data_IF_973510719315
#
_entry.id   IF_973510719315
#
_cell.length_a   1.000
_cell.length_b   1.000
_cell.length_c   1.000
_cell.angle_alpha   90.00
_cell.angle_beta   90.00
_cell.angle_gamma   90.00
#
_symmetry.space_group_name_H-M   'P 1'
#
loop_
_entity.id
_entity.type
_entity.pdbx_description
1 polymer ?
#
# COMPACT_ATOMS: atom_id res chain seq x y z
N UNK A 1 1.94 -21.58 52.32
CA UNK A 1 0.52 -20.38 52.08
C UNK A 1 1.76 -19.23 51.06
N UNK A 2 1.88 -19.96 49.83
CA UNK A 2 3.10 -18.82 48.93
C UNK A 2 2.31 -17.63 48.87
N UNK A 3 2.45 -16.38 48.98
CA UNK A 3 2.44 -15.05 48.49
C UNK A 3 2.70 -15.33 47.18
N UNK A 4 1.49 -15.33 46.32
CA UNK A 4 1.51 -14.55 45.04
C UNK A 4 1.82 -13.67 44.51
N UNK A 5 2.89 -13.49 44.43
CA UNK A 5 3.59 -11.77 44.05
C UNK A 5 2.87 -10.95 43.11
N UNK A 6 2.02 -9.35 43.38
CA UNK A 6 0.72 -9.31 42.68
C UNK A 6 1.37 -8.85 41.59
N UNK A 7 2.52 -8.71 41.71
CA UNK A 7 2.96 -8.05 40.17
C UNK A 7 3.38 -9.42 39.08
N UNK A 8 3.64 -10.37 39.40
CA UNK A 8 3.87 -11.51 38.76
C UNK A 8 2.01 -11.57 37.81
N UNK A 9 1.34 -11.19 38.32
CA UNK A 9 -0.20 -11.26 38.09
C UNK A 9 -0.37 -10.37 37.37
N UNK A 10 -0.07 -9.21 37.24
CA UNK A 10 -0.07 -7.80 36.52
C UNK A 10 0.90 -7.99 35.26
N UNK A 11 1.83 -9.04 34.97
CA UNK A 11 2.68 -9.21 34.31
C UNK A 11 1.86 -10.43 33.03
N UNK A 12 1.25 -11.26 33.92
CA UNK A 12 0.38 -12.37 33.18
C UNK A 12 -0.80 -11.56 32.51
N UNK A 13 -1.08 -10.63 32.98
CA UNK A 13 -2.46 -9.82 32.52
C UNK A 13 -2.39 -8.82 31.57
N UNK A 14 -1.14 -8.68 30.90
CA UNK A 14 -0.63 -7.72 29.36
C UNK A 14 -0.71 -8.76 28.68
N UNK A 15 -1.98 -9.50 28.06
CA UNK A 15 -1.85 -10.51 26.93
C UNK A 15 -1.59 -9.67 25.83
N UNK A 16 -0.74 -10.02 25.35
CA UNK A 16 -0.21 -9.19 23.86
C UNK A 16 -1.56 -9.22 22.66
N UNK A 17 -2.58 -8.25 23.09
CA UNK A 17 -4.01 -8.16 22.60
C UNK A 17 -3.41 -8.27 21.26
N UNK A 18 -4.08 -8.70 20.53
CA UNK A 18 -3.72 -8.55 18.87
C UNK A 18 -4.34 -7.58 18.34
N UNK A 19 -3.72 -6.54 17.62
CA UNK A 19 -4.49 -5.53 17.16
C UNK A 19 -5.39 -6.07 15.46
N UNK A 20 -6.29 -6.04 15.70
CA UNK A 20 -7.30 -6.01 14.45
C UNK A 20 -7.02 -5.15 13.49
N UNK A 21 -6.57 -5.22 11.95
CA UNK A 21 -6.60 -4.34 11.04
C UNK A 21 -7.94 -4.06 10.60
N UNK A 22 -8.51 -2.81 11.42
CA UNK A 22 -10.05 -2.53 10.80
C UNK A 22 -10.01 -1.47 9.54
N UNK A 23 -9.02 -1.53 8.90
CA UNK A 23 -9.38 -1.26 7.21
C UNK A 23 -10.31 -1.62 6.36
N UNK A 24 -10.49 -2.73 6.17
CA UNK A 24 -11.71 -3.55 5.14
C UNK A 24 -12.85 -2.33 5.28
N UNK A 25 -13.60 -1.75 6.21
CA UNK A 25 -14.54 -1.17 6.06
C UNK A 25 -14.39 0.31 5.18
N UNK A 26 -13.74 0.87 5.41
CA UNK A 26 -12.65 1.97 5.29
C UNK A 26 -12.38 1.51 3.27
N UNK A 27 -12.03 0.65 2.95
CA UNK A 27 -11.67 0.46 2.01
C UNK A 27 -13.01 0.24 1.06
N UNK A 28 -14.07 -0.71 1.90
CA UNK A 28 -15.24 -1.22 1.08
C UNK A 28 -16.19 0.37 0.85
N UNK A 29 -16.29 1.30 1.58
CA UNK A 29 -17.10 2.94 1.62
C UNK A 29 -16.27 2.90 0.13
N UNK A 30 -14.55 3.19 -0.20
CA UNK A 30 -14.76 3.55 -1.28
C UNK A 30 -14.79 3.07 -2.64
N UNK A 31 -15.40 1.61 -2.40
CA UNK A 31 -15.41 0.80 -3.52
C UNK A 31 -16.88 0.89 -3.71
N UNK A 32 -18.23 1.17 -2.65
CA UNK A 32 -19.34 1.61 -3.06
C UNK A 32 -19.58 2.66 -3.64
N UNK A 33 -18.34 3.76 -3.29
CA UNK A 33 -18.63 5.13 -4.11
C UNK A 33 -18.15 4.86 -5.20
N UNK A 34 -17.20 4.11 -6.04
CA UNK A 34 -16.36 3.77 -7.52
C UNK A 34 -17.56 2.92 -7.58
N UNK A 35 -18.31 1.85 -7.43
CA UNK A 35 -19.33 1.73 -8.18
C UNK A 35 -20.97 3.08 -8.50
N UNK A 36 -21.11 3.08 -7.15
CA UNK A 36 -22.21 4.25 -7.61
C UNK A 36 -21.58 5.13 -8.69
N UNK A 37 -20.64 6.25 -8.95
CA UNK A 37 -20.27 6.23 -10.18
C UNK A 37 -20.06 5.98 -10.96
N UNK A 38 -19.91 4.61 -11.29
CA UNK A 38 -20.57 3.88 -12.57
C UNK A 38 -21.69 3.86 -13.34
N UNK A 39 -22.24 3.70 -12.14
CA UNK A 39 -24.16 3.51 -12.23
C UNK A 39 -24.47 4.90 -12.45
N UNK A 40 -24.35 6.10 -11.92
CA UNK A 40 -24.36 7.67 -12.36
C UNK A 40 -23.67 7.40 -14.09
N UNK A 41 -22.59 6.93 -14.37
CA UNK A 41 -22.42 6.95 -15.78
C UNK A 41 -23.27 6.22 -16.75
N UNK A 42 -23.62 5.04 -16.79
CA UNK A 42 -24.66 4.26 -16.81
C UNK A 42 -25.84 5.18 -17.72
N UNK A 43 -26.47 6.13 -16.06
CA UNK A 43 -27.64 6.59 -16.13
C UNK A 43 -27.53 7.71 -17.46
N UNK A 44 -26.80 8.29 -16.92
CA UNK A 44 -26.38 9.31 -18.02
C UNK A 44 -25.96 9.20 -19.57
N UNK A 45 -25.59 7.95 -19.83
CA UNK A 45 -25.68 7.36 -21.29
C UNK A 45 -27.22 6.95 -21.82
N UNK A 46 -27.84 6.84 -20.40
CA UNK A 46 -29.46 5.95 -20.94
C UNK A 46 -30.20 7.37 -21.05
N UNK A 47 -30.03 8.04 -20.36
CA UNK A 47 -31.37 9.49 -20.41
C UNK A 47 -30.30 10.95 -21.53
N UNK A 48 -29.01 10.55 -21.79
CA UNK A 48 -28.59 10.99 -22.72
C UNK A 48 -29.64 11.26 -24.40
N UNK A 49 -30.02 10.79 -24.82
CA UNK A 49 -30.37 11.29 -25.80
C UNK A 49 -31.75 12.04 -25.46
N UNK A 50 -32.57 12.20 -24.73
CA UNK A 50 -33.90 13.13 -24.54
C UNK A 50 -33.20 14.61 -23.81
N UNK A 51 -31.85 14.42 -23.35
CA UNK A 51 -31.38 16.13 -23.03
C UNK A 51 -31.05 16.73 -23.52
N UNK A 52 -31.64 18.13 -22.84
CA UNK A 52 -31.09 19.11 -24.61
C UNK A 52 -29.76 19.74 -23.88
N UNK A 53 -29.03 19.50 -22.53
CA UNK A 53 -27.81 20.08 -22.60
C UNK A 53 -26.85 18.71 -22.20
N UNK A 54 -26.34 18.31 -23.62
CA UNK A 54 -25.79 17.48 -23.58
C UNK A 54 -23.93 17.99 -23.36
N UNK A 55 -23.88 18.75 -23.55
CA UNK A 55 -22.58 19.63 -23.25
C UNK A 55 -22.17 19.60 -21.49
N UNK A 56 -23.36 19.88 -20.73
CA UNK A 56 -23.02 20.31 -19.56
C UNK A 56 -23.19 18.74 -18.89
N UNK A 57 -23.58 17.84 -18.70
CA UNK A 57 -23.75 16.71 -18.11
C UNK A 57 -21.73 15.92 -17.91
N UNK A 58 -21.42 16.08 -19.62
CA UNK A 58 -20.41 15.69 -19.53
C UNK A 58 -19.36 16.44 -18.55
N UNK A 59 -19.29 17.76 -18.41
CA UNK A 59 -18.62 18.28 -17.53
C UNK A 59 -18.77 18.28 -15.90
N UNK A 60 -20.09 17.92 -15.67
CA UNK A 60 -20.59 17.72 -14.39
C UNK A 60 -19.96 16.27 -13.87
N UNK A 61 -20.08 15.32 -15.02
CA UNK A 61 -19.61 13.93 -14.99
C UNK A 61 -17.62 13.85 -14.06
N UNK A 62 -17.34 14.82 -15.40
CA UNK A 62 -15.77 14.73 -15.04
C UNK A 62 -15.75 15.30 -13.68
N UNK A 63 -16.59 16.26 -13.01
CA UNK A 63 -16.33 17.09 -11.69
C UNK A 63 -16.46 16.11 -10.69
N UNK A 64 -17.43 14.82 -10.64
CA UNK A 64 -17.73 14.00 -10.01
C UNK A 64 -16.62 12.93 -9.94
N UNK A 65 -15.61 12.66 -11.17
CA UNK A 65 -14.74 11.97 -11.20
C UNK A 65 -13.58 12.94 -10.12
N UNK A 66 -13.34 13.93 -10.34
CA UNK A 66 -12.43 14.91 -9.15
C UNK A 66 -12.93 14.54 -7.85
N UNK A 67 -14.01 14.59 -7.88
CA UNK A 67 -14.42 14.21 -6.16
C UNK A 67 -14.32 13.28 -5.76
N UNK A 68 -14.56 12.05 -6.72
CA UNK A 68 -14.31 10.90 -6.53
C UNK A 68 -12.63 10.25 -5.98
N UNK A 69 -12.11 11.25 -6.91
CA UNK A 69 -10.26 11.40 -6.71
C UNK A 69 -10.04 11.60 -5.14
N UNK A 70 -10.35 12.82 -5.03
CA UNK A 70 -10.13 13.27 -3.38
C UNK A 70 -10.67 12.08 -2.61
N UNK A 71 -11.65 11.45 -2.25
CA UNK A 71 -12.49 10.54 -1.72
C UNK A 71 -11.43 9.10 -1.68
N UNK A 72 -10.54 8.92 -2.62
CA UNK A 72 -10.03 7.82 -2.79
C UNK A 72 -8.51 8.39 -2.42
N UNK A 73 -7.85 9.57 -2.63
CA UNK A 73 -7.03 10.11 -1.76
C UNK A 73 -6.96 10.49 -0.18
N UNK A 74 -8.47 10.74 0.49
CA UNK A 74 -8.53 10.14 1.50
C UNK A 74 -8.13 8.78 2.32
N UNK A 75 -9.34 8.08 1.38
CA UNK A 75 -9.13 6.34 1.69
C UNK A 75 -7.34 6.26 2.28
N UNK A 76 -6.79 6.77 0.74
CA UNK A 76 -5.51 6.00 0.98
C UNK A 76 -4.69 6.55 2.23
N UNK A 77 -5.16 8.16 2.44
CA UNK A 77 -3.95 8.60 3.89
C UNK A 77 -4.42 7.77 5.13
N UNK A 78 -6.25 7.77 5.14
CA UNK A 78 -6.65 6.76 6.48
C UNK A 78 -6.11 5.51 6.51
N UNK A 79 -6.15 4.73 5.37
CA UNK A 79 -5.78 3.24 5.55
C UNK A 79 -4.17 3.31 5.55
N UNK A 80 -3.14 4.16 5.00
CA UNK A 80 -1.57 4.47 5.49
C UNK A 80 -1.54 5.02 7.30
N UNK A 81 -2.55 5.85 8.04
CA UNK A 81 -2.24 6.23 8.72
C UNK A 81 -2.41 4.60 9.79
N UNK A 82 -3.54 3.88 9.54
CA UNK A 82 -3.54 2.81 10.14
C UNK A 82 -2.78 1.75 10.12
N UNK A 83 -2.26 1.72 9.15
CA UNK A 83 -1.02 0.93 8.64
C UNK A 83 0.18 1.42 9.54
N UNK A 84 0.46 2.42 9.56
CA UNK A 84 1.59 3.18 10.53
C UNK A 84 1.71 2.69 12.18
N UNK A 85 0.31 3.26 12.59
CA UNK A 85 -0.34 2.58 13.68
C UNK A 85 0.50 1.08 13.70
N UNK A 86 -0.11 0.51 13.10
CA UNK A 86 -0.02 -1.27 13.54
C UNK A 86 1.76 -1.74 13.02
N UNK A 87 2.77 -0.46 12.16
CA UNK A 87 4.24 -0.61 12.19
C UNK A 87 4.36 -0.60 13.69
N UNK A 88 3.93 0.66 14.49
CA UNK A 88 4.39 0.68 15.36
C UNK A 88 4.35 -0.22 16.78
N UNK A 89 3.30 -0.79 16.53
CA UNK A 89 2.95 -1.96 17.24
C UNK A 89 3.87 -3.40 16.82
N UNK A 90 4.80 -3.33 16.24
CA UNK A 90 6.00 -4.26 15.62
C UNK A 90 5.32 -5.41 14.77
N UNK A 91 4.57 -5.33 13.88
CA UNK A 91 4.19 -5.79 12.57
C UNK A 91 5.00 -5.46 11.50
N UNK A 92 6.17 -5.12 11.31
CA UNK A 92 6.89 -4.55 10.12
C UNK A 92 7.09 -5.38 9.34
N UNK A 93 6.83 -6.75 9.08
CA UNK A 93 6.95 -7.89 8.09
C UNK A 93 5.56 -7.66 6.86
N UNK A 94 4.42 -7.62 7.90
CA UNK A 94 2.85 -7.08 7.19
C UNK A 94 2.64 -6.03 6.63
N UNK A 95 3.64 -4.70 7.34
CA UNK A 95 3.39 -3.45 6.43
C UNK A 95 4.45 -3.54 5.52
N UNK A 96 5.66 -4.12 5.29
CA UNK A 96 6.00 -4.12 3.96
C UNK A 96 5.64 -4.95 2.99
N UNK A 97 5.28 -5.59 3.08
CA UNK A 97 4.40 -6.72 2.29
C UNK A 97 3.64 -6.34 1.68
N UNK A 98 2.79 -5.09 2.27
CA UNK A 98 1.01 -4.59 2.43
C UNK A 98 1.41 -2.77 1.64
N UNK A 99 2.56 -2.29 1.54
CA UNK A 99 3.08 -1.15 1.03
C UNK A 99 2.35 -0.50 0.05
N UNK A 100 3.54 -1.84 -1.03
CA UNK A 100 3.35 -1.57 -2.32
C UNK A 100 1.70 -1.43 -2.39
N UNK A 101 0.67 -2.28 -2.14
CA UNK A 101 -0.32 -2.39 -2.50
C UNK A 101 -1.39 -1.80 -1.81
N UNK A 102 -0.97 -1.09 -0.80
CA UNK A 102 -1.77 0.60 -0.17
C UNK A 102 -1.53 1.77 -1.24
N UNK A 103 -0.54 1.97 -2.04
CA UNK A 103 -0.24 2.93 -2.89
C UNK A 103 -0.92 2.48 -4.39
N UNK A 104 -1.00 1.42 -4.66
CA UNK A 104 -1.61 1.34 -5.86
C UNK A 104 -2.99 1.57 -6.28
N UNK A 105 -3.67 2.21 -5.26
CA UNK A 105 -5.18 2.59 -5.78
C UNK A 105 -5.11 4.05 -5.94
N UNK A 106 -4.31 4.54 -5.27
CA UNK A 106 -4.38 6.16 -5.28
C UNK A 106 -3.28 6.79 -6.74
N UNK A 107 -2.38 5.64 -7.43
CA UNK A 107 -1.60 5.87 -8.24
C UNK A 107 -2.51 5.29 -9.47
N UNK A 108 -3.40 4.81 -9.84
CA UNK A 108 -4.07 4.14 -10.65
C UNK A 108 -5.45 5.27 -10.96
N UNK A 109 -5.79 5.99 -9.94
CA UNK A 109 -6.97 6.85 -10.03
C UNK A 109 -6.90 8.28 -10.77
N UNK A 110 -4.97 8.12 -9.89
CA UNK A 110 -4.27 9.73 -10.64
C UNK A 110 -3.83 9.38 -12.45
N UNK A 111 -3.68 8.12 -12.25
CA UNK A 111 -3.32 7.93 -13.80
C UNK A 111 -4.50 8.26 -14.52
N UNK A 112 -6.12 8.00 -13.95
CA UNK A 112 -7.11 7.68 -14.90
C UNK A 112 -7.26 9.27 -14.98
N UNK A 113 -6.92 10.19 -14.60
CA UNK A 113 -7.50 11.53 -14.35
C UNK A 113 -6.52 12.25 -15.58
N UNK A 114 -5.39 11.81 -15.25
CA UNK A 114 -4.52 12.36 -16.77
C UNK A 114 -4.89 11.68 -17.98
N UNK A 115 -5.23 10.60 -17.70
CA UNK A 115 -6.58 9.63 -19.39
C UNK A 115 -7.66 10.56 -19.54
N UNK A 116 -8.09 10.81 -18.42
CA UNK A 116 -9.72 12.05 -18.66
C UNK A 116 -8.66 13.45 -19.54
N UNK A 117 -8.40 13.86 -18.75
CA UNK A 117 -7.97 14.97 -19.36
C UNK A 117 -7.00 15.37 -20.81
N UNK A 118 -6.17 14.44 -21.21
CA UNK A 118 -5.75 13.84 -22.65
C UNK A 118 -6.30 13.82 -23.35
N UNK A 119 -8.23 12.72 -23.29
CA UNK A 119 -9.06 12.84 -24.04
C UNK A 119 -10.18 14.06 -24.49
N UNK A 120 -9.76 14.93 -23.04
CA UNK A 120 -10.79 16.23 -22.99
C UNK A 120 -9.74 17.24 -23.80
N UNK A 121 -8.64 17.26 -23.56
CA UNK A 121 -7.56 18.06 -24.57
C UNK A 121 -7.74 17.78 -26.18
N UNK A 122 -7.82 16.34 -26.41
CA UNK A 122 -7.82 15.50 -27.57
C UNK A 122 -9.06 16.57 -28.58
N UNK A 123 -10.11 15.94 -28.00
CA UNK A 123 -11.93 16.45 -28.33
C UNK A 123 -11.68 17.67 -28.59
N UNK A 124 -11.09 18.83 -27.40
CA UNK A 124 -10.98 20.47 -27.70
C UNK A 124 -10.30 20.69 -28.98
N UNK A 125 -9.26 19.82 -29.18
CA UNK A 125 -7.82 20.43 -30.45
C UNK A 125 -8.76 20.13 -31.44
N UNK A 126 -9.30 18.61 -31.60
CA UNK A 126 -9.80 18.24 -33.35
C UNK A 126 -11.31 18.80 -33.44
N UNK A 127 -12.10 19.55 -32.54
CA UNK A 127 -13.31 19.99 -33.21
C UNK A 127 -13.51 21.07 -32.41
N UNK A 128 -12.05 21.97 -32.58
CA UNK A 128 -12.25 23.44 -32.25
C UNK A 128 -13.67 24.37 -32.35
N UNK A 129 -14.28 24.08 -33.91
CA UNK A 129 -15.35 25.02 -34.37
C UNK A 129 -16.86 24.44 -34.02
N UNK A 130 -16.68 22.87 -33.55
CA UNK A 130 -18.17 22.80 -33.81
C UNK A 130 -18.17 21.80 -32.69
N UNK A 131 -18.05 21.91 -31.07
CA UNK A 131 -17.95 20.86 -30.31
C UNK A 131 -19.30 20.64 -30.02
N UNK A 132 -20.51 21.80 -29.94
CA UNK A 132 -22.15 21.54 -29.72
C UNK A 132 -22.45 20.74 -30.77
N UNK A 133 -22.26 21.20 -32.29
CA UNK A 133 -22.90 20.85 -33.13
C UNK A 133 -22.43 19.10 -33.49
N UNK A 134 -21.34 19.13 -32.81
CA UNK A 134 -20.73 17.33 -32.64
C UNK A 134 -20.98 16.38 -31.87
N UNK A 135 -21.42 17.08 -30.10
CA UNK A 135 -22.21 16.41 -29.32
C UNK A 135 -23.37 16.48 -29.79
N UNK A 136 -24.70 17.03 -30.49
CA UNK A 136 -25.75 17.07 -30.91
C UNK A 136 -26.14 16.22 -32.15
N UNK A 137 -25.52 15.61 -33.20
CA UNK A 137 -24.94 15.45 -34.28
C UNK A 137 -24.64 13.97 -34.60
N UNK A 138 -23.87 13.49 -33.86
CA UNK A 138 -23.69 11.53 -33.84
C UNK A 138 -24.23 10.53 -32.16
N UNK A 139 -24.88 10.39 -32.69
CA UNK A 139 -25.59 9.20 -32.21
C UNK A 139 -24.66 8.13 -31.91
N UNK A 140 -23.44 7.42 -32.12
CA UNK A 140 -22.94 6.54 -31.80
C UNK A 140 -21.63 6.95 -31.31
N UNK A 141 -20.97 7.88 -31.56
CA UNK A 141 -19.48 8.25 -31.25
C UNK A 141 -19.47 9.49 -30.53
N UNK A 142 -20.20 9.52 -29.12
CA UNK A 142 -20.51 10.16 -27.86
C UNK A 142 -19.07 10.50 -27.27
N UNK A 143 -18.32 11.50 -26.58
CA UNK A 143 -17.36 11.79 -25.82
C UNK A 143 -18.16 10.97 -24.86
N UNK A 144 -19.05 10.98 -24.03
CA UNK A 144 -19.77 9.97 -23.13
C UNK A 144 -19.31 8.52 -22.76
N UNK A 145 -19.49 7.75 -24.11
CA UNK A 145 -19.42 6.90 -24.36
C UNK A 145 -17.91 6.30 -24.02
N UNK A 146 -16.54 7.38 -24.68
CA UNK A 146 -15.51 7.11 -24.26
C UNK A 146 -15.11 6.80 -23.17
N UNK A 147 -15.41 7.78 -22.28
CA UNK A 147 -15.34 7.94 -20.91
C UNK A 147 -16.03 7.25 -19.79
N UNK A 148 -17.19 6.96 -20.20
CA UNK A 148 -17.91 5.67 -19.52
C UNK A 148 -16.96 3.94 -19.43
N UNK A 149 -16.47 3.85 -20.87
CA UNK A 149 -15.83 2.52 -21.03
C UNK A 149 -14.53 3.13 -20.68
N UNK A 150 -13.85 3.92 -20.29
CA UNK A 150 -12.54 4.44 -19.56
C UNK A 150 -13.03 4.09 -18.44
N UNK A 151 -14.25 4.81 -17.47
CA UNK A 151 -14.80 4.15 -16.04
C UNK A 151 -14.48 2.95 -15.72
N UNK A 152 -15.64 2.09 -16.81
CA UNK A 152 -15.39 0.35 -16.93
C UNK A 152 -14.32 0.03 -16.50
N UNK A 153 -13.57 0.14 -17.59
CA UNK A 153 -11.78 -0.13 -17.20
C UNK A 153 -11.35 0.25 -16.00
N UNK A 154 -11.22 1.45 -14.96
CA UNK A 154 -10.49 1.75 -13.93
C UNK A 154 -11.27 0.93 -12.73
N UNK A 155 -12.84 0.58 -12.65
CA UNK A 155 -13.61 0.28 -11.71
C UNK A 155 -12.75 -1.40 -12.08
N UNK A 156 -13.10 -2.22 -13.18
CA UNK A 156 -12.12 -3.30 -12.81
C UNK A 156 -10.94 -3.60 -12.54
N UNK A 157 -9.84 -2.59 -12.85
CA UNK A 157 -8.66 -2.96 -12.33
C UNK A 157 -8.48 -1.89 -10.85
N UNK A 158 -9.44 -1.67 -10.15
CA UNK A 158 -9.26 -0.64 -8.77
C UNK A 158 -10.27 -2.26 -7.98
N UNK A 159 -11.37 -2.36 -8.69
CA UNK A 159 -11.81 -3.98 -7.59
C UNK A 159 -11.07 -4.98 -7.75
N UNK A 160 -10.18 -5.35 -8.58
CA UNK A 160 -9.05 -6.20 -8.68
C UNK A 160 -8.28 -6.05 -7.46
N UNK A 161 -7.25 -5.00 -7.38
CA UNK A 161 -6.53 -4.53 -6.61
C UNK A 161 -7.50 -4.79 -4.92
N UNK A 162 -8.56 -4.46 -5.07
CA UNK A 162 -8.72 -4.18 -3.91
C UNK A 162 -9.24 -5.79 -3.19
N UNK A 163 -9.81 -6.45 -4.05
CA UNK A 163 -9.84 -8.14 -3.68
C UNK A 163 -8.79 -8.59 -3.38
N UNK A 164 -7.65 -8.24 -3.92
CA UNK A 164 -6.53 -8.82 -3.65
C UNK A 164 -6.11 -8.41 -2.26
N UNK A 165 -6.14 -6.84 -1.90
CA UNK A 165 -5.77 -6.06 -0.69
C UNK A 165 -6.86 -7.05 0.38
N UNK A 166 -7.71 -7.16 0.58
CA UNK A 166 -8.76 -6.86 1.35
C UNK A 166 -8.95 -9.10 1.74
N UNK A 167 -7.96 -9.98 0.95
CA UNK A 167 -8.01 -11.05 0.68
C UNK A 167 -6.30 -11.35 1.99
N UNK A 168 -5.95 -10.61 1.59
CA UNK A 168 -4.71 -10.17 2.52
C UNK A 168 -4.55 -9.95 3.86
N UNK A 169 -5.65 -8.60 4.73
CA UNK A 169 -5.96 -8.17 5.31
C UNK A 169 -7.28 -9.56 6.21
N UNK A 170 -8.23 -10.24 5.89
CA UNK A 170 -8.52 -11.43 5.82
C UNK A 170 -7.93 -12.25 6.43
N UNK A 171 -6.83 -12.79 5.80
CA UNK A 171 -6.20 -14.20 6.36
C UNK A 171 -5.24 -13.48 7.50
N UNK A 172 -4.59 -11.90 7.62
CA UNK A 172 -3.78 -11.29 8.95
C UNK A 172 -5.19 -11.73 9.73
N UNK A 173 -5.91 -10.92 9.79
CA UNK A 173 -6.58 -10.66 10.90
C UNK A 173 -7.34 -12.01 11.57
N UNK A 174 -7.48 -12.91 10.46
CA UNK A 174 -7.87 -14.89 10.67
C UNK A 174 -6.63 -15.14 11.15
N UNK A 175 -5.71 -15.22 10.98
CA UNK A 175 -4.44 -15.90 11.70
C UNK A 175 -3.87 -15.41 12.92
N UNK A 176 -4.20 -13.74 13.26
CA UNK A 176 -4.19 -13.38 14.37
C UNK A 176 -2.60 -13.44 14.63
N UNK A 177 -1.23 -13.02 13.83
CA UNK A 177 -0.21 -13.46 14.03
C UNK A 177 0.47 -12.42 15.46
N UNK A 178 1.10 -13.16 15.99
CA UNK A 178 1.86 -12.56 17.22
C UNK A 178 2.73 -11.38 16.66
N UNK A 179 3.05 -10.37 16.94
CA UNK A 179 4.04 -9.57 16.70
C UNK A 179 5.14 -9.99 16.48
N UNK A 180 5.51 -9.60 15.11
CA UNK A 180 7.10 -9.64 15.02
C UNK A 180 8.10 -10.17 16.16
N UNK A 181 8.34 -8.98 16.58
CA UNK A 181 8.91 -9.05 17.93
C UNK A 181 9.30 -9.89 18.96
N UNK A 182 7.99 -10.59 19.08
CA UNK A 182 7.86 -12.22 19.74
C UNK A 182 7.60 -13.06 19.32
N UNK A 183 7.13 -12.87 18.10
CA UNK A 183 7.66 -14.32 17.18
C UNK A 183 9.43 -14.50 16.94
N UNK A 184 10.56 -13.24 16.81
CA UNK A 184 11.90 -13.50 16.31
C UNK A 184 11.94 -13.91 18.25
N UNK A 185 11.59 -13.49 19.13
CA UNK A 185 12.11 -13.96 20.57
C UNK A 185 12.22 -15.36 20.40
N UNK A 186 10.53 -15.70 20.27
CA UNK A 186 10.23 -17.30 20.61
C UNK A 186 10.99 -18.27 19.27
N UNK A 187 11.17 -17.93 18.32
CA UNK A 187 12.01 -18.15 17.18
C UNK A 187 14.01 -18.65 18.35
N UNK A 188 14.13 -17.22 18.69
CA UNK A 188 15.64 -17.31 19.04
C UNK A 188 15.56 -18.16 20.38
N UNK A 189 14.66 -18.16 21.61
CA UNK A 189 14.30 -18.89 22.33
C UNK A 189 14.53 -20.68 22.08
N UNK A 190 13.82 -20.97 21.08
CA UNK A 190 14.14 -22.50 20.80
C UNK A 190 15.52 -22.75 20.23
N UNK A 191 15.95 -21.73 19.67
CA UNK A 191 17.51 -22.04 19.54
C UNK A 191 18.48 -22.08 20.37
N UNK A 192 18.13 -21.07 21.57
CA UNK A 192 18.68 -20.96 22.74
C UNK A 192 19.47 -22.13 23.58
N UNK A 193 17.41 -22.88 23.71
CA UNK A 193 17.12 -23.94 24.33
C UNK A 193 18.21 -24.69 23.65
N UNK A 194 18.65 -24.73 23.04
CA UNK A 194 19.84 -25.81 22.51
C UNK A 194 21.22 -25.78 22.38
N UNK A 195 21.15 -24.60 23.02
CA UNK A 195 22.88 -24.07 23.07
C UNK A 195 23.28 -23.54 24.55
N UNK A 196 22.76 -22.82 25.47
CA UNK A 196 23.07 -22.79 26.60
C UNK A 196 21.72 -22.64 28.06
N UNK A 197 22.13 -23.69 28.74
CA UNK A 197 21.85 -23.71 30.11
C UNK A 197 22.49 -22.35 30.66
N UNK A 198 22.25 -20.97 30.56
CA UNK A 198 22.79 -19.84 31.35
C UNK A 198 21.40 -18.52 31.83
N UNK A 199 20.93 -18.70 32.45
CA UNK A 199 20.79 -17.45 33.56
C UNK A 199 20.05 -16.57 32.73
N UNK A 200 18.64 -15.99 32.30
CA UNK A 200 17.92 -14.76 32.16
C UNK A 200 18.39 -13.95 32.95
N UNK A 201 18.49 -12.56 32.14
CA UNK A 201 18.61 -11.20 33.60
C UNK A 201 18.17 -10.11 32.28
N UNK A 202 16.91 -10.06 32.41
CA UNK A 202 15.85 -9.26 31.75
C UNK A 202 15.98 -7.32 32.16
N UNK A 203 16.31 -6.54 30.73
CA UNK A 203 16.57 -5.07 30.56
C UNK A 203 15.80 -4.50 29.90
N UNK A 204 14.42 -4.38 30.89
CA UNK A 204 12.89 -4.29 29.88
C UNK A 204 13.16 -2.52 30.18
N UNK A 205 13.88 -1.67 30.76
CA UNK A 205 13.78 -0.30 30.34
C UNK A 205 15.04 0.65 29.15
N UNK A 206 15.49 -0.38 28.74
CA UNK A 206 16.38 0.50 27.46
C UNK A 206 16.35 0.03 26.07
N UNK A 207 15.18 -0.11 25.69
CA UNK A 207 14.55 -0.56 24.03
C UNK A 207 14.81 0.39 23.11
N UNK A 208 14.67 1.79 23.02
CA UNK A 208 15.26 2.73 22.37
C UNK A 208 16.53 2.53 21.97
N UNK A 209 17.13 2.90 23.05
CA UNK A 209 18.35 2.73 22.80
C UNK A 209 19.50 1.08 22.51
N UNK A 210 19.12 0.32 22.35
CA UNK A 210 19.16 -0.50 22.18
C UNK A 210 18.95 -1.06 20.67
N UNK A 211 18.11 -0.37 20.61
CA UNK A 211 17.47 -0.53 18.34
C UNK A 211 18.20 0.41 18.04
N UNK A 212 18.80 1.36 18.50
CA UNK A 212 19.58 2.38 17.84
C UNK A 212 20.94 1.95 17.77
N UNK A 213 21.67 1.32 18.79
CA UNK A 213 22.43 0.56 19.20
C UNK A 213 22.99 -1.23 17.94
N UNK A 214 21.51 -1.69 17.53
CA UNK A 214 21.65 -2.81 16.79
C UNK A 214 21.35 -2.04 15.61
N UNK A 215 20.69 -1.24 15.23
CA UNK A 215 21.18 -0.96 13.81
C UNK A 215 21.94 0.04 13.57
N UNK A 216 22.73 0.43 14.34
CA UNK A 216 24.37 1.18 13.80
C UNK A 216 25.46 -0.18 14.40
N UNK A 217 25.09 -1.61 15.14
CA UNK A 217 25.80 -2.42 14.89
C UNK A 217 25.90 -3.39 13.26
N UNK A 218 24.44 -3.19 12.90
CA UNK A 218 24.02 -4.05 11.71
C UNK A 218 24.50 -3.34 10.69
N UNK A 219 24.49 -1.79 10.43
CA UNK A 219 25.65 -1.43 9.51
C UNK A 219 26.79 -1.12 9.40
N UNK A 220 27.28 -1.24 10.92
CA UNK A 220 28.66 -1.39 11.17
C UNK A 220 29.02 -2.86 10.30
N UNK A 221 28.39 -3.31 10.44
CA UNK A 221 28.73 -5.13 9.95
C UNK A 221 28.93 -5.06 8.48
N UNK A 222 27.72 -4.52 7.96
CA UNK A 222 27.36 -4.52 6.74
C UNK A 222 28.62 -3.94 6.03
N UNK A 223 28.47 -2.40 6.71
CA UNK A 223 30.40 -1.27 6.33
C UNK A 223 31.57 -2.49 6.01
N UNK A 224 31.44 -3.27 7.00
CA UNK A 224 33.01 -4.22 7.04
C UNK A 224 32.88 -5.43 6.21
N UNK A 225 32.04 -5.98 6.06
CA UNK A 225 31.69 -6.95 4.86
C UNK A 225 32.33 -6.62 3.46
N UNK A 226 31.24 -5.07 3.04
CA UNK A 226 31.64 -4.20 1.59
C UNK A 226 33.19 -4.29 1.61
N UNK A 227 33.71 -3.66 2.59
CA UNK A 227 35.14 -3.25 2.76
C UNK A 227 35.74 -4.55 2.77
N UNK A 228 35.69 -5.77 3.02
CA UNK A 228 36.40 -6.99 3.44
C UNK A 228 36.53 -7.62 1.46
N UNK A 229 35.36 -7.44 1.08
CA UNK A 229 35.06 -7.64 -0.52
C UNK A 229 35.86 -6.62 -1.37
N UNK A 230 35.73 -5.32 -1.03
CA UNK A 230 36.57 -4.69 -2.64
C UNK A 230 38.51 -4.93 -1.32
N UNK A 231 38.52 -5.49 -0.42
CA UNK A 231 39.82 -5.50 -0.23
C UNK A 231 40.14 -7.13 -0.50
N UNK A 232 39.49 -7.92 -0.64
CA UNK A 232 39.44 -9.60 -1.28
C UNK A 232 39.75 -9.15 -2.67
N UNK A 233 38.73 -8.11 -3.35
CA UNK A 233 38.96 -7.82 -5.38
C UNK A 233 40.54 -7.35 -5.31
N UNK A 234 41.12 -6.21 -4.45
CA UNK A 234 41.91 -5.87 -4.77
C UNK A 234 42.94 -7.22 -4.56
N UNK A 235 42.99 -7.67 -3.25
CA UNK A 235 44.01 -8.98 -3.58
C UNK A 235 44.22 -9.44 -4.32
N UNK A 236 43.21 -9.87 -5.14
CA UNK A 236 42.80 -10.74 -6.15
C UNK A 236 43.94 -10.20 -7.33
N UNK A 237 43.31 -9.20 -7.49
CA UNK A 237 43.84 -7.94 -8.61
C UNK A 237 45.12 -8.04 -8.44
N UNK A 238 45.46 -8.20 -7.75
CA UNK A 238 47.30 -7.37 -7.20
C UNK A 238 47.69 -9.55 -7.38
N UNK A 239 47.55 -10.26 -6.84
CA UNK A 239 47.49 -11.64 -6.92
C UNK A 239 47.84 -12.33 -8.77
N UNK A 240 46.60 -11.78 -9.32
CA UNK A 240 46.77 -11.65 -11.17
C UNK A 240 47.81 -11.13 -11.76
N UNK A 241 47.80 -9.85 -11.18
CA UNK A 241 49.02 -9.41 -12.06
C UNK A 241 50.44 -9.99 -11.23
N UNK A 242 50.39 -10.62 -10.47
CA UNK A 242 51.87 -11.07 -9.67
C UNK A 242 51.88 -12.26 -10.46
N UNK A 243 50.92 -12.77 -11.08
CA UNK A 243 51.02 -14.40 -11.37
C UNK A 243 51.03 -14.45 -13.24
N UNK A 244 51.43 -12.98 -13.50
CA UNK A 244 52.41 -13.14 -15.35
C UNK A 244 53.19 -13.32 -15.34
N UNK A 245 54.09 -14.31 -16.21
CA UNK A 245 55.28 -14.09 -16.08
C UNK A 245 56.27 -12.60 -16.59
N UNK A 246 57.24 -12.11 -16.15
CA UNK A 246 58.03 -11.17 -16.68
C UNK A 246 58.63 -12.11 -18.62
N UNK A 247 58.15 -11.14 -19.49
CA UNK A 247 58.45 -11.72 -20.98
C UNK A 247 59.64 -10.47 -21.02
#
# INVERSE_FOLDING_TARGET
>A
MEEEDPHLQILTSEEVYFKKLDTIPIVSVSLIFSVSLEIIGIIFISVWPEEKNKCDTYFIYLYLHCAYWLIIMLTDHFVKAKHHKLRIYGYLDFYRSTYQQIRTPLFIASLWITCYLLLAVILHHTHKVNYEQYCHASEWFTPLNYIVLLTTVELTIIISVYIHYIRKVLRFNRLRPPADVAREEWTSSFTQDTYAGSSEVGCYHRRSNLEELLEMQADLIRYLRDRNDKFGHAIMLFAAQRSLPET
#
